data_IF_633112889228
#
_entry.id   IF_633112889228
#
_cell.length_a   1.000
_cell.length_b   1.000
_cell.length_c   1.000
_cell.angle_alpha   90.00
_cell.angle_beta   90.00
_cell.angle_gamma   90.00
#
_symmetry.space_group_name_H-M   'P 1'
#
loop_
_entity.id
_entity.type
_entity.pdbx_description
1 polymer ?
#
# COMPACT_ATOMS: atom_id res chain seq x y z
N UNK A 1 32.53 -59.29 21.76
CA UNK A 1 31.42 -58.57 22.58
C UNK A 1 31.49 -57.22 21.85
N UNK A 2 30.19 -56.78 20.87
CA UNK A 2 29.17 -55.97 21.05
C UNK A 2 29.36 -54.82 21.49
N UNK A 3 28.47 -54.00 20.62
CA UNK A 3 28.18 -52.67 20.54
C UNK A 3 27.73 -51.83 21.82
N UNK A 4 27.63 -50.42 21.74
CA UNK A 4 26.89 -49.56 21.59
C UNK A 4 27.34 -48.08 21.85
N UNK A 5 26.64 -47.03 20.66
CA UNK A 5 26.55 -45.73 20.64
C UNK A 5 26.18 -45.04 22.64
N UNK A 6 26.53 -43.83 22.41
CA UNK A 6 25.58 -42.71 23.41
C UNK A 6 26.50 -41.36 22.97
N UNK A 7 26.05 -40.87 21.99
CA UNK A 7 26.14 -38.85 21.97
C UNK A 7 25.65 -38.55 23.58
N UNK A 8 25.21 -38.18 24.09
CA UNK A 8 24.68 -37.28 25.28
C UNK A 8 24.75 -35.66 24.88
N UNK A 9 23.78 -34.87 24.62
CA UNK A 9 23.63 -33.44 24.75
C UNK A 9 23.39 -32.95 25.78
N UNK A 10 24.04 -31.67 26.24
CA UNK A 10 23.40 -30.67 27.30
C UNK A 10 23.74 -29.42 26.76
N UNK A 11 23.06 -28.55 26.31
CA UNK A 11 22.22 -27.77 26.89
C UNK A 11 22.56 -26.13 26.69
N UNK A 12 22.39 -25.76 25.55
CA UNK A 12 22.59 -24.27 25.59
C UNK A 12 21.43 -23.58 25.51
N UNK A 13 21.13 -22.87 26.95
CA UNK A 13 19.60 -22.93 27.10
C UNK A 13 19.21 -21.51 26.05
N UNK A 14 18.13 -20.99 25.93
CA UNK A 14 17.67 -20.06 24.93
C UNK A 14 17.64 -18.76 24.98
N UNK A 15 18.02 -18.08 24.13
CA UNK A 15 17.95 -16.89 24.47
C UNK A 15 16.84 -16.05 24.18
N UNK A 16 16.49 -15.17 24.75
CA UNK A 16 15.85 -14.55 25.20
C UNK A 16 15.16 -13.66 23.89
N UNK A 17 14.25 -14.29 23.66
CA UNK A 17 13.24 -13.87 22.54
C UNK A 17 11.88 -13.11 23.62
N UNK A 18 12.33 -11.88 24.25
CA UNK A 18 11.25 -10.80 24.97
C UNK A 18 11.58 -9.65 24.28
N UNK A 19 11.30 -9.11 23.68
CA UNK A 19 10.75 -7.68 23.01
C UNK A 19 10.34 -7.02 21.89
N UNK A 20 9.30 -8.34 21.37
CA UNK A 20 8.59 -7.58 19.57
C UNK A 20 7.65 -6.26 20.03
N UNK A 21 7.55 -5.77 21.17
CA UNK A 21 6.93 -4.70 21.57
C UNK A 21 7.02 -3.26 21.12
N UNK A 22 8.53 -3.27 20.44
CA UNK A 22 9.11 -1.76 20.35
C UNK A 22 9.66 -2.21 19.05
N UNK A 23 9.24 -2.38 17.65
CA UNK A 23 9.65 -2.81 16.47
C UNK A 23 8.63 -1.76 15.86
N UNK A 24 9.17 -0.59 14.89
CA UNK A 24 8.89 0.27 14.28
C UNK A 24 8.18 -1.01 12.87
N UNK A 25 7.25 -0.83 12.60
CA UNK A 25 6.68 -1.38 11.07
C UNK A 25 7.71 -1.15 9.77
N UNK A 26 8.39 -0.66 10.11
CA UNK A 26 9.50 -0.19 8.66
C UNK A 26 10.39 -1.21 8.99
N UNK A 27 10.86 -1.68 10.25
CA UNK A 27 12.32 -2.05 10.53
C UNK A 27 12.18 -3.95 10.72
N UNK A 28 10.40 -4.09 10.74
CA UNK A 28 9.99 -5.02 10.93
C UNK A 28 10.50 -6.12 9.02
N UNK A 29 9.98 -4.83 8.35
CA UNK A 29 10.44 -5.24 6.69
C UNK A 29 11.12 -6.01 6.94
N UNK A 30 12.50 -4.99 7.32
CA UNK A 30 13.62 -5.44 7.21
C UNK A 30 14.44 -6.60 7.71
N UNK A 31 14.28 -6.84 9.43
CA UNK A 31 14.46 -7.67 9.79
C UNK A 31 14.21 -9.34 9.53
N UNK A 32 13.12 -9.14 8.48
CA UNK A 32 12.18 -10.36 7.62
C UNK A 32 12.93 -10.91 7.07
N UNK A 33 13.80 -10.56 5.88
CA UNK A 33 14.78 -10.28 4.66
C UNK A 33 15.67 -11.60 5.05
N UNK A 34 16.38 -12.03 6.47
CA UNK A 34 17.23 -12.73 6.68
C UNK A 34 16.89 -14.20 6.92
N UNK A 35 15.68 -14.79 6.68
CA UNK A 35 15.42 -16.00 6.67
C UNK A 35 15.09 -16.76 5.85
N UNK A 36 14.71 -16.41 4.74
CA UNK A 36 14.01 -16.63 3.46
C UNK A 36 14.70 -16.13 2.09
N UNK A 37 14.76 -16.75 1.07
CA UNK A 37 15.35 -16.34 0.08
C UNK A 37 14.10 -15.75 -0.43
N UNK A 38 13.95 -14.49 -0.54
CA UNK A 38 12.65 -13.65 -0.95
C UNK A 38 12.69 -13.62 -3.02
N UNK A 39 11.35 -13.42 -2.93
CA UNK A 39 11.85 -14.10 -4.59
C UNK A 39 12.05 -13.18 -4.81
N UNK A 40 12.66 -13.54 -6.37
CA UNK A 40 13.94 -12.16 -6.99
C UNK A 40 13.01 -11.02 -7.61
N UNK A 41 11.35 -11.72 -7.63
CA UNK A 41 10.35 -10.19 -7.98
C UNK A 41 9.39 -9.89 -7.48
N UNK A 42 9.36 -8.98 -6.76
CA UNK A 42 8.28 -8.44 -6.16
C UNK A 42 6.89 -8.68 -6.87
N UNK A 43 5.59 -8.57 -6.17
CA UNK A 43 4.44 -8.42 -7.03
C UNK A 43 3.94 -6.79 -6.88
N UNK A 44 3.98 -6.64 -8.07
CA UNK A 44 4.04 -5.13 -8.72
C UNK A 44 2.54 -5.26 -9.02
N UNK A 45 1.38 -5.87 -8.99
CA UNK A 45 0.12 -5.77 -8.94
C UNK A 45 -0.36 -5.41 -10.86
N UNK A 46 0.50 -6.11 -11.57
CA UNK A 46 0.31 -6.02 -12.74
C UNK A 46 0.13 -7.17 -13.55
N UNK A 47 0.09 -8.24 -13.35
CA UNK A 47 -0.41 -9.70 -12.94
C UNK A 47 -1.18 -10.09 -12.35
N UNK A 48 -2.51 -11.00 -12.31
CA UNK A 48 -3.14 -11.74 -11.45
C UNK A 48 -2.03 -11.90 -9.82
N UNK A 49 -2.38 -11.91 -8.88
CA UNK A 49 -1.72 -12.49 -7.94
C UNK A 49 -1.71 -13.80 -7.77
N UNK A 50 -2.31 -14.55 -8.62
CA UNK A 50 -2.42 -16.45 -8.47
C UNK A 50 -1.37 -16.86 -9.55
N UNK A 51 -1.03 -15.66 -10.70
CA UNK A 51 -0.22 -15.86 -11.73
C UNK A 51 1.30 -15.79 -11.19
N UNK A 52 1.47 -14.51 -10.12
CA UNK A 52 2.71 -13.97 -9.60
C UNK A 52 2.63 -15.81 -8.27
N UNK A 53 1.82 -16.20 -7.96
CA UNK A 53 2.28 -17.80 -7.02
C UNK A 53 2.52 -18.57 -7.67
N UNK A 54 2.04 -18.79 -8.57
CA UNK A 54 2.30 -20.12 -9.64
C UNK A 54 3.69 -20.04 -10.08
N UNK A 55 4.44 -18.72 -10.67
CA UNK A 55 5.74 -18.39 -10.82
C UNK A 55 6.71 -18.87 -9.64
N UNK A 56 6.61 -18.54 -8.35
CA UNK A 56 7.03 -18.81 -7.17
C UNK A 56 6.55 -20.28 -6.37
N UNK A 57 6.06 -20.99 -7.49
CA UNK A 57 5.45 -21.56 -5.79
C UNK A 57 6.02 -22.83 -5.73
N UNK A 58 7.67 -22.85 -5.32
CA UNK A 58 8.75 -23.43 -4.75
C UNK A 58 8.81 -22.32 -3.82
N UNK A 59 8.81 -21.22 -3.56
CA UNK A 59 8.92 -19.97 -2.58
C UNK A 59 7.70 -20.44 -1.31
N UNK A 60 6.48 -20.38 -2.14
CA UNK A 60 5.00 -20.57 -1.62
C UNK A 60 4.83 -22.09 -0.92
N UNK A 61 4.92 -23.13 -1.28
CA UNK A 61 5.18 -24.04 -1.04
C UNK A 61 6.15 -24.03 0.10
N UNK A 62 6.83 -23.85 0.20
CA UNK A 62 7.80 -23.59 2.01
C UNK A 62 6.96 -22.92 2.84
N UNK A 63 5.90 -21.59 2.38
CA UNK A 63 5.68 -21.16 3.60
C UNK A 63 4.86 -21.88 4.19
N UNK A 64 4.23 -23.03 3.48
CA UNK A 64 2.60 -24.02 3.86
C UNK A 64 3.50 -24.64 5.42
N UNK A 65 4.44 -24.79 5.88
CA UNK A 65 5.08 -25.52 6.67
C UNK A 65 5.27 -24.69 7.41
N UNK A 66 4.96 -22.75 7.75
CA UNK A 66 5.51 -22.07 8.55
C UNK A 66 4.50 -21.63 9.71
N UNK A 67 4.28 -20.90 10.61
CA UNK A 67 3.95 -20.23 11.57
C UNK A 67 3.02 -18.97 10.82
N UNK A 68 1.13 -19.19 10.98
CA UNK A 68 0.85 -17.99 10.48
C UNK A 68 1.42 -16.97 10.24
N UNK A 69 1.33 -16.12 11.35
CA UNK A 69 2.63 -15.03 11.32
C UNK A 69 3.76 -14.56 10.51
N UNK A 70 5.04 -15.79 10.18
CA UNK A 70 5.89 -15.68 9.68
C UNK A 70 5.41 -15.92 7.67
N UNK A 71 4.28 -16.23 8.03
CA UNK A 71 3.45 -16.94 6.25
C UNK A 71 3.14 -15.47 5.73
N UNK A 72 2.61 -14.67 6.97
CA UNK A 72 2.10 -13.37 6.43
C UNK A 72 3.15 -12.48 6.73
N UNK A 73 3.97 -12.50 7.71
CA UNK A 73 5.48 -11.54 6.93
C UNK A 73 5.77 -11.61 5.74
N UNK A 74 6.55 -13.02 5.57
CA UNK A 74 6.79 -13.30 4.16
C UNK A 74 6.21 -12.89 3.05
N UNK A 75 4.50 -12.72 2.62
CA UNK A 75 3.89 -12.63 1.85
C UNK A 75 4.02 -10.97 1.58
N UNK A 76 3.54 -10.17 2.72
CA UNK A 76 4.48 -8.81 2.59
C UNK A 76 5.52 -8.32 2.03
N UNK A 77 6.61 -9.03 2.45
CA UNK A 77 8.03 -9.03 1.91
C UNK A 77 7.96 -9.01 0.67
N UNK A 78 7.47 -10.01 -0.45
CA UNK A 78 6.66 -10.03 -1.38
C UNK A 78 5.66 -8.74 -2.90
N UNK A 79 5.32 -8.17 -1.46
CA UNK A 79 4.72 -6.67 -2.40
C UNK A 79 5.80 -6.08 -2.67
N UNK A 80 5.49 -5.14 -3.94
CA UNK A 80 6.00 -3.97 -3.99
C UNK A 80 5.55 -3.08 -3.12
N UNK A 81 6.26 -1.65 -2.89
CA UNK A 81 5.68 -0.43 -2.26
C UNK A 81 3.69 -0.03 -2.11
N UNK A 82 4.28 -0.09 -3.54
CA UNK A 82 2.58 0.37 -4.13
C UNK A 82 1.38 -0.77 -3.61
N UNK A 83 1.66 -2.04 -3.77
CA UNK A 83 0.98 -2.67 -3.74
C UNK A 83 0.57 -2.95 -1.91
N UNK A 84 1.57 -2.76 -1.39
CA UNK A 84 1.42 -2.73 0.66
C UNK A 84 0.77 -1.70 0.87
N UNK A 85 0.97 -0.32 0.34
CA UNK A 85 0.28 0.62 0.70
C UNK A 85 -1.31 0.66 0.30
N UNK A 86 -1.23 -0.16 -1.08
CA UNK A 86 -2.83 0.06 -1.29
C UNK A 86 -3.41 -1.05 -0.30
N UNK A 87 -2.72 -2.27 -0.32
CA UNK A 87 -3.37 -3.41 1.08
C UNK A 87 -3.17 -2.70 2.52
N UNK A 88 -2.80 -1.94 2.61
CA UNK A 88 -2.75 -1.45 4.12
C UNK A 88 -3.73 -0.11 4.06
N UNK A 89 -4.96 0.55 2.80
CA UNK A 89 -5.30 1.30 2.77
C UNK A 89 -6.79 0.42 2.87
N UNK A 90 -7.07 -0.67 2.57
CA UNK A 90 -8.11 -1.43 2.89
C UNK A 90 -8.41 -1.92 4.23
N UNK A 91 -6.95 -2.08 4.97
CA UNK A 91 -6.97 -2.36 6.62
C UNK A 91 -6.80 -1.33 7.33
N UNK A 92 -7.07 -0.34 7.40
CA UNK A 92 -6.43 0.82 8.48
C UNK A 92 -6.25 0.22 9.97
N UNK A 93 -7.19 -0.35 10.34
CA UNK A 93 -7.26 -0.66 11.77
C UNK A 93 -6.55 -2.17 12.49
N UNK A 94 -5.64 -2.62 11.44
CA UNK A 94 -5.37 -3.88 10.91
C UNK A 94 -4.58 -3.75 10.95
N UNK A 95 -3.17 -3.57 11.91
CA UNK A 95 -1.52 -4.07 11.66
C UNK A 95 -1.78 -5.13 10.42
N UNK A 96 -0.91 -4.76 9.29
CA UNK A 96 -1.11 -6.58 7.69
C UNK A 96 -0.31 -7.32 8.45
N UNK A 97 1.09 -7.02 9.21
CA UNK A 97 1.44 -8.42 10.05
C UNK A 97 0.57 -9.38 10.70
N UNK A 98 -0.20 -8.54 11.68
CA UNK A 98 -1.57 -9.55 12.38
C UNK A 98 -2.37 -9.92 11.16
N UNK A 99 -2.77 -9.90 10.57
CA UNK A 99 -3.74 -10.43 9.40
C UNK A 99 -3.36 -12.00 9.30
N UNK A 100 -4.33 -12.70 8.93
CA UNK A 100 -4.01 -14.10 8.56
C UNK A 100 -4.01 -13.50 7.15
N UNK A 101 -2.83 -14.91 6.97
CA UNK A 101 -2.54 -14.93 5.82
C UNK A 101 -3.23 -15.15 4.49
N UNK A 102 -4.38 -16.23 4.69
CA UNK A 102 -4.88 -16.17 3.87
C UNK A 102 -6.34 -15.45 3.50
N UNK A 103 -6.25 -14.75 3.91
CA UNK A 103 -7.07 -13.08 4.30
C UNK A 103 -6.12 -12.36 3.17
N UNK A 104 -5.24 -12.25 3.35
CA UNK A 104 -4.51 -11.07 2.37
C UNK A 104 -4.02 -11.54 1.51
N UNK A 105 -3.78 -13.32 0.98
CA UNK A 105 -4.01 -13.99 -0.46
C UNK A 105 -5.33 -13.38 -1.66
N UNK A 106 -6.35 -13.17 -0.50
CA UNK A 106 -7.83 -12.92 -0.64
C UNK A 106 -8.07 -12.00 -1.54
N UNK A 107 -7.67 -10.88 -0.78
CA UNK A 107 -7.72 -9.51 -1.01
C UNK A 107 -6.53 -8.87 -1.97
N UNK A 108 -5.83 -9.56 -2.16
CA UNK A 108 -4.40 -9.65 -3.33
C UNK A 108 -4.98 -10.09 -4.53
N UNK A 109 -5.64 -11.11 -4.26
CA UNK A 109 -6.55 -12.31 -5.70
C UNK A 109 -7.74 -11.24 -5.99
N UNK A 110 -8.70 -10.88 -5.31
CA UNK A 110 -9.79 -10.11 -5.76
C UNK A 110 -10.19 -8.82 -5.99
N UNK A 111 -9.36 -7.76 -5.18
CA UNK A 111 -9.03 -6.32 -4.95
C UNK A 111 -8.13 -5.48 -5.68
N UNK A 112 -6.54 -6.33 -5.71
CA UNK A 112 -6.04 -5.17 -5.82
C UNK A 112 -5.35 -5.01 -7.59
N UNK A 113 -4.97 -6.68 -7.88
CA UNK A 113 -4.67 -6.76 -9.67
C UNK A 113 -5.39 -5.51 -10.45
N UNK A 114 -6.83 -5.62 -10.35
CA UNK A 114 -7.60 -4.79 -11.34
C UNK A 114 -7.11 -3.34 -10.88
N UNK A 115 -7.36 -3.23 -9.56
CA UNK A 115 -7.49 -1.85 -8.99
C UNK A 115 -6.01 -1.39 -9.23
N UNK A 116 -4.75 -1.86 -9.10
CA UNK A 116 -3.63 -1.00 -9.26
C UNK A 116 -3.24 -1.68 -11.33
N UNK A 117 -3.75 -1.99 -11.68
CA UNK A 117 -3.60 -2.28 -13.11
C UNK A 117 -4.14 -1.17 -13.86
N UNK A 118 -5.33 -0.74 -13.79
CA UNK A 118 -6.13 0.26 -14.00
C UNK A 118 -5.95 1.71 -13.51
N UNK A 119 -5.32 1.92 -11.93
CA UNK A 119 -4.46 3.08 -11.58
C UNK A 119 -3.36 3.37 -12.26
N UNK A 120 -2.44 2.45 -12.66
CA UNK A 120 -1.27 2.58 -13.97
C UNK A 120 -1.45 3.11 -14.76
N UNK A 121 -2.64 1.98 -15.34
CA UNK A 121 -2.85 2.57 -17.10
C UNK A 121 -3.45 3.70 -17.14
N UNK A 122 -4.11 4.30 -16.17
CA UNK A 122 -5.04 5.65 -16.09
C UNK A 122 -4.11 6.82 -16.37
N UNK A 123 -2.66 6.55 -15.00
CA UNK A 123 -1.74 7.49 -14.52
C UNK A 123 -1.17 7.32 -16.18
N UNK A 124 -0.78 6.91 -16.96
CA UNK A 124 -0.20 6.77 -18.03
C UNK A 124 -0.88 7.90 -19.23
N UNK A 125 -2.29 7.32 -19.45
CA UNK A 125 -3.17 8.12 -20.27
C UNK A 125 -3.17 9.29 -19.69
N UNK A 126 -3.13 9.81 -18.68
CA UNK A 126 -3.34 11.06 -17.93
C UNK A 126 -2.16 11.89 -18.29
N UNK A 127 -1.92 13.01 -19.01
CA UNK A 127 -0.73 13.42 -18.98
C UNK A 127 0.55 13.44 -18.09
N UNK A 128 1.90 12.84 -18.19
CA UNK A 128 2.49 13.21 -16.86
C UNK A 128 2.94 14.52 -16.61
N UNK A 129 2.96 15.02 -15.52
CA UNK A 129 4.22 15.67 -14.75
C UNK A 129 3.86 16.82 -14.88
N UNK A 130 2.57 17.49 -14.96
CA UNK A 130 1.78 18.71 -14.57
C UNK A 130 2.39 18.88 -13.12
N UNK A 131 3.51 20.46 -13.04
CA UNK A 131 3.29 21.07 -11.91
C UNK A 131 2.05 21.52 -11.57
N UNK A 132 1.76 21.23 -10.86
CA UNK A 132 -0.11 21.73 -10.07
C UNK A 132 0.54 22.92 -9.11
N UNK A 133 -0.21 24.37 -9.79
CA UNK A 133 0.12 25.01 -8.33
C UNK A 133 -0.11 25.22 -7.08
N UNK A 134 -1.32 24.46 -6.62
CA UNK A 134 -2.13 23.95 -5.65
C UNK A 134 -3.09 22.45 -5.86
N UNK A 135 -3.44 22.43 -4.85
CA UNK A 135 -3.89 20.99 -4.89
C UNK A 135 -5.54 21.43 -5.28
N UNK A 136 -5.96 22.68 -5.53
CA UNK A 136 -7.57 22.72 -5.85
C UNK A 136 -7.47 22.82 -7.79
N UNK A 137 -6.52 23.03 -7.82
CA UNK A 137 -6.07 23.28 -9.46
C UNK A 137 -5.99 21.81 -10.02
N UNK A 138 -4.94 20.79 -8.76
CA UNK A 138 -4.96 19.69 -9.43
C UNK A 138 -6.59 19.08 -9.65
N UNK A 139 -7.36 18.76 -8.54
CA UNK A 139 -8.72 18.43 -8.59
C UNK A 139 -9.41 18.94 -9.79
N UNK A 140 -9.62 20.08 -10.30
CA UNK A 140 -10.16 20.83 -11.19
C UNK A 140 -9.42 20.83 -12.38
N UNK A 141 -8.68 20.06 -12.36
CA UNK A 141 -7.61 19.48 -13.90
C UNK A 141 -8.17 18.37 -14.06
N UNK A 142 -7.61 17.06 -12.86
CA UNK A 142 -7.67 16.03 -13.41
C UNK A 142 -9.42 15.53 -13.55
N UNK A 143 -9.74 16.39 -12.67
CA UNK A 143 -11.74 16.08 -12.99
C UNK A 143 -12.05 16.15 -14.72
N UNK A 144 -11.57 17.37 -15.74
CA UNK A 144 -11.45 17.48 -16.80
C UNK A 144 -11.16 16.85 -17.54
N UNK A 145 -9.78 15.57 -17.49
CA UNK A 145 -8.63 15.13 -17.86
C UNK A 145 -9.43 13.63 -18.19
N UNK A 146 -10.31 13.11 -16.61
CA UNK A 146 -11.12 12.13 -16.50
C UNK A 146 -12.40 12.22 -17.40
N UNK A 147 -13.26 13.15 -17.62
CA UNK A 147 -14.24 13.49 -18.19
C UNK A 147 -13.73 13.25 -20.01
N UNK A 148 -12.77 14.04 -20.10
CA UNK A 148 -12.58 14.23 -21.47
C UNK A 148 -12.12 12.37 -21.71
N UNK A 149 -11.12 11.78 -20.84
CA UNK A 149 -10.86 10.54 -21.39
C UNK A 149 -12.11 9.73 -21.42
N UNK A 150 -13.38 9.82 -20.65
CA UNK A 150 -14.18 8.77 -20.29
C UNK A 150 -15.51 8.63 -21.23
N UNK A 151 -15.57 9.85 -22.05
CA UNK A 151 -15.98 10.41 -23.31
C UNK A 151 -15.44 9.90 -24.11
N UNK A 152 -13.94 9.75 -24.46
CA UNK A 152 -13.58 9.56 -25.57
C UNK A 152 -13.34 8.03 -25.57
N UNK A 153 -13.00 7.23 -24.26
CA UNK A 153 -13.11 5.68 -24.34
C UNK A 153 -14.67 5.09 -24.25
N UNK A 154 -15.80 5.88 -23.72
CA UNK A 154 -16.76 5.45 -23.14
C UNK A 154 -16.74 4.48 -22.33
N UNK A 155 -15.40 4.46 -21.45
CA UNK A 155 -15.74 3.41 -20.34
C UNK A 155 -15.40 4.90 -18.85
N UNK A 156 -16.41 4.17 -17.76
CA UNK A 156 -15.83 4.52 -16.73
C UNK A 156 -14.90 4.41 -16.02
N UNK A 157 -14.40 5.37 -15.44
CA UNK A 157 -13.12 5.30 -14.33
C UNK A 157 -13.51 5.30 -13.15
N UNK A 158 -12.94 3.80 -12.10
CA UNK A 158 -13.30 3.82 -11.22
C UNK A 158 -13.33 5.12 -10.01
N UNK A 159 -14.15 5.52 -9.29
CA UNK A 159 -13.44 6.36 -8.50
C UNK A 159 -12.96 6.18 -7.33
N UNK A 160 -12.31 5.28 -6.88
CA UNK A 160 -11.29 4.61 -6.15
C UNK A 160 -9.56 5.05 -7.16
N UNK A 161 -10.38 4.72 -8.11
CA UNK A 161 -8.74 4.72 -9.30
C UNK A 161 -8.49 6.39 -8.69
N UNK A 162 -9.65 7.02 -9.01
CA UNK A 162 -9.38 8.61 -9.33
C UNK A 162 -8.61 9.06 -7.84
N UNK A 163 -9.33 8.66 -7.03
CA UNK A 163 -8.55 8.92 -5.44
C UNK A 163 -7.22 8.61 -5.19
N UNK A 164 -6.87 7.35 -5.84
CA UNK A 164 -5.60 6.76 -5.49
C UNK A 164 -4.53 7.92 -6.21
N UNK A 165 -4.53 8.30 -7.66
CA UNK A 165 -4.23 9.05 -8.44
C UNK A 165 -3.61 10.62 -7.80
N UNK A 166 -4.87 10.73 -6.91
CA UNK A 166 -4.93 12.46 -6.59
C UNK A 166 -4.37 12.30 -5.22
N UNK A 167 -4.14 10.92 -4.47
CA UNK A 167 -3.27 10.77 -3.48
C UNK A 167 -1.88 10.63 -3.37
N UNK A 168 -1.55 10.28 -5.07
CA UNK A 168 0.02 10.08 -5.16
C UNK A 168 0.77 11.90 -5.57
N UNK A 169 -0.10 12.70 -5.66
CA UNK A 169 0.16 13.86 -5.87
C UNK A 169 0.41 14.70 -4.76
N UNK A 170 -0.35 14.43 -3.59
CA UNK A 170 -0.70 15.23 -2.39
C UNK A 170 0.89 14.55 -1.51
N UNK A 171 1.22 15.93 -0.86
CA UNK A 171 2.08 16.01 0.45
C UNK A 171 1.57 16.41 1.26
N UNK A 172 2.73 15.95 2.61
CA UNK A 172 2.34 16.12 4.10
C UNK A 172 2.06 17.25 4.18
N UNK A 173 1.39 17.81 5.03
CA UNK A 173 0.29 16.99 5.78
C UNK A 173 -0.69 16.83 5.13
N UNK A 174 -1.49 17.29 3.95
CA UNK A 174 -2.31 17.30 2.92
C UNK A 174 -2.81 16.12 3.22
N UNK A 175 -1.92 14.98 2.74
CA UNK A 175 -1.77 13.00 2.19
C UNK A 175 -2.33 12.66 3.67
N UNK A 176 -1.74 13.17 4.78
CA UNK A 176 -2.43 12.44 6.28
C UNK A 176 -4.11 12.35 6.25
N UNK A 177 -4.32 13.36 5.79
CA UNK A 177 -5.74 14.03 5.57
C UNK A 177 -6.79 12.95 4.87
N UNK A 178 -5.75 12.90 3.37
CA UNK A 178 -6.22 12.25 2.34
C UNK A 178 -6.51 10.54 2.62
N UNK A 179 -5.23 10.19 3.52
CA UNK A 179 -5.60 8.77 3.45
C UNK A 179 -6.61 8.73 4.85
N UNK A 180 -6.69 9.42 5.59
CA UNK A 180 -7.46 9.42 6.84
C UNK A 180 -9.07 9.04 6.11
N UNK A 181 -9.40 9.94 5.14
CA UNK A 181 -10.72 10.07 4.46
C UNK A 181 -10.94 8.69 3.73
N UNK A 182 -9.76 8.57 3.40
CA UNK A 182 -9.79 7.17 2.22
C UNK A 182 -10.18 5.77 3.01
N UNK A 183 -9.68 6.13 4.52
CA UNK A 183 -9.44 4.82 4.71
C UNK A 183 -10.60 4.37 5.76
N UNK A 184 -11.56 6.07 6.17
CA UNK A 184 -12.79 6.02 7.33
C UNK A 184 -14.16 4.96 5.68
N UNK A 185 -13.52 5.87 4.43
CA UNK A 185 -14.72 5.82 3.11
C UNK A 185 -14.35 4.49 2.24
N UNK A 186 -13.67 3.75 2.80
CA UNK A 186 -13.12 2.81 1.74
C UNK A 186 -14.43 1.69 0.96
N UNK A 187 -15.27 1.61 1.77
CA UNK A 187 -16.25 0.91 1.17
C UNK A 187 -17.36 0.97 0.34
N UNK A 188 -17.27 2.43 0.27
CA UNK A 188 -18.54 3.56 -0.68
C UNK A 188 -17.66 5.02 -0.56
N UNK A 189 -16.51 4.38 -1.45
CA UNK A 189 -15.68 6.13 -1.82
C UNK A 189 -16.30 6.04 -2.82
N UNK A 190 -16.50 7.82 -2.87
CA UNK A 190 -17.36 8.69 -3.85
C UNK A 190 -15.95 10.11 -4.07
N UNK A 191 -15.84 10.17 -5.46
CA UNK A 191 -15.08 11.30 -5.97
C UNK A 191 -15.52 12.04 -5.68
N UNK A 192 -16.24 12.77 -5.22
CA UNK A 192 -16.90 14.50 -5.09
C UNK A 192 -17.29 14.26 -3.77
N UNK A 193 -17.44 13.21 -3.03
CA UNK A 193 -17.30 13.51 -1.49
C UNK A 193 -15.96 13.78 -1.00
N UNK A 194 -14.77 12.98 -1.40
CA UNK A 194 -13.83 13.17 -1.14
C UNK A 194 -13.25 14.45 -1.46
N UNK A 195 -13.42 14.69 -2.72
CA UNK A 195 -13.02 16.36 -3.21
C UNK A 195 -13.26 17.36 -2.49
N UNK A 196 -15.38 17.05 -2.56
CA UNK A 196 -15.44 18.61 -1.27
C UNK A 196 -14.48 18.16 0.06
N UNK A 197 -14.65 17.00 0.92
CA UNK A 197 -14.35 16.80 2.27
C UNK A 197 -12.48 17.70 2.26
N UNK A 198 -11.68 16.86 1.20
CA UNK A 198 -10.12 17.76 1.34
C UNK A 198 -10.21 18.94 1.00
N UNK A 199 -11.34 19.93 0.10
CA UNK A 199 -11.01 21.19 0.11
C UNK A 199 -12.00 22.04 1.03
N UNK A 200 -12.22 21.43 1.98
CA UNK A 200 -12.67 22.24 3.10
C UNK A 200 -11.96 21.84 4.23
N UNK A 201 -11.20 21.14 4.40
CA UNK A 201 -9.88 20.56 5.28
C UNK A 201 -8.90 22.38 5.30
N UNK A 202 -9.25 22.72 6.52
CA UNK A 202 -8.26 23.95 6.65
C UNK A 202 -6.78 24.13 5.99
N UNK A 203 -6.03 22.75 6.10
CA UNK A 203 -5.00 22.68 5.43
C UNK A 203 -4.76 22.90 3.78
N UNK A 204 -5.52 22.56 3.20
CA UNK A 204 -5.87 22.73 2.07
C UNK A 204 -6.26 23.99 1.38
N UNK A 205 -7.19 24.93 2.86
CA UNK A 205 -7.50 25.87 2.58
C UNK A 205 -6.29 26.95 2.66
N UNK A 206 -5.28 26.66 3.22
CA UNK A 206 -3.82 27.71 3.72
C UNK A 206 -3.06 27.59 2.37
N UNK A 207 -3.02 26.37 1.97
CA UNK A 207 -1.94 26.04 0.43
C UNK A 207 -2.03 27.42 -0.75
N UNK A 208 -3.55 27.75 -0.29
CA UNK A 208 -4.23 28.72 -1.76
C UNK A 208 -3.38 30.34 -1.45
N UNK A 209 -2.47 30.14 -0.42
CA UNK A 209 -1.96 31.83 0.12
C UNK A 209 -0.48 31.46 -0.65
N UNK A 210 0.02 31.83 -1.96
CA UNK A 210 0.62 32.75 -2.78
C UNK A 210 1.17 33.74 -1.63
N UNK A 211 2.62 33.87 -0.85
CA UNK A 211 2.67 34.30 0.19
C UNK A 211 2.53 36.06 0.04
N UNK A 212 1.54 36.43 0.45
CA UNK A 212 1.59 38.06 0.84
C UNK A 212 2.27 38.10 1.83
N UNK A 213 3.61 38.54 1.74
CA UNK A 213 4.31 39.12 2.57
C UNK A 213 3.84 40.10 3.49
N UNK A 214 3.62 40.28 4.43
CA UNK A 214 3.12 41.22 5.83
C UNK A 214 4.52 41.77 5.57
N UNK A 215 4.40 42.76 4.98
CA UNK A 215 5.41 44.38 5.42
C UNK A 215 4.74 44.86 6.06
N UNK A 216 5.43 44.89 7.51
CA UNK A 216 5.73 45.47 8.82
C UNK A 216 6.37 47.06 7.98
N UNK A 217 5.15 48.22 7.84
CA UNK A 217 5.10 49.39 7.93
C UNK A 217 6.02 49.74 9.18
N UNK A 218 7.60 50.62 8.74
CA UNK A 218 8.14 51.01 10.24
C UNK A 218 7.46 52.24 9.75
#
# INVERSE_FOLDING_TARGET
>A
MATNSDIKEESTSPSKFSDFSIINEDNLADFLKKQLTIPQMQFFGGTPFTEYVDKNAVFFSQLENLKENEKTAYLLGCLSDEVYKLLKLSRPNTALASCKYSDLVDDLTKFYTETIKYAKEYSNLLLPNGYYTDNKTLHRMKQVEWKSLEELTSEKIPDLVKVIILFDYYKEPVKSIAERYIQEHHNNLNLTDFITHMETESLFINESSDGKKCRRKK
#
